data_IF_467493537553
#
_entry.id   IF_467493537553
#
_cell.length_a   1.000
_cell.length_b   1.000
_cell.length_c   1.000
_cell.angle_alpha   90.00
_cell.angle_beta   90.00
_cell.angle_gamma   90.00
#
_symmetry.space_group_name_H-M   'P 1'
#
loop_
_entity.id
_entity.type
_entity.pdbx_description
1 polymer ?
#
# COMPACT_ATOMS: atom_id res chain seq x y z
N UNK A 1 -8.03 -6.56 -25.17
CA UNK A 1 -7.40 -5.65 -24.60
C UNK A 1 -7.05 -5.90 -23.41
N UNK A 2 -5.92 -5.17 -22.79
CA UNK A 2 -5.42 -5.14 -21.56
C UNK A 2 -6.21 -4.79 -20.90
N UNK A 3 -6.58 -5.72 -19.65
CA UNK A 3 -7.20 -5.37 -18.63
C UNK A 3 -6.16 -5.17 -17.17
N UNK A 4 -6.70 -3.98 -16.74
CA UNK A 4 -5.93 -3.34 -15.77
C UNK A 4 -6.35 -3.88 -14.54
N UNK A 5 -5.39 -4.19 -12.89
CA UNK A 5 -6.19 -3.99 -12.19
C UNK A 5 -7.06 -3.53 -11.33
N UNK A 6 -7.94 -3.32 -10.81
CA UNK A 6 -9.29 -2.38 -10.11
C UNK A 6 -8.50 -2.44 -8.79
N UNK A 7 -8.38 -1.23 -8.28
CA UNK A 7 -7.95 -0.88 -6.87
C UNK A 7 -8.84 -0.11 -6.05
N UNK A 8 -9.12 -0.58 -5.35
CA UNK A 8 -10.61 -0.06 -4.35
C UNK A 8 -9.75 0.29 -2.68
N UNK A 9 -10.42 1.51 -2.11
CA UNK A 9 -9.92 1.85 -1.36
C UNK A 9 -11.01 2.09 -0.28
N UNK A 10 -10.60 1.35 0.80
CA UNK A 10 -11.29 0.87 2.06
C UNK A 10 -11.77 2.27 2.67
N UNK A 11 -13.14 2.57 2.87
CA UNK A 11 -13.50 3.78 3.54
C UNK A 11 -12.87 4.12 5.18
N UNK A 12 -12.61 2.44 6.05
CA UNK A 12 -12.45 2.82 6.56
C UNK A 12 -10.30 3.75 6.73
N UNK A 13 -9.69 3.78 6.00
CA UNK A 13 -8.58 4.14 5.69
C UNK A 13 -8.60 5.47 5.76
N UNK A 14 -9.39 6.06 5.25
CA UNK A 14 -9.50 7.57 5.49
C UNK A 14 -10.69 8.32 7.13
N UNK A 15 -11.00 6.96 7.40
CA UNK A 15 -11.17 7.29 8.64
C UNK A 15 -10.56 6.73 9.79
N UNK A 16 -9.48 5.96 9.48
CA UNK A 16 -8.42 6.18 10.62
C UNK A 16 -7.59 7.17 10.80
N UNK A 17 -7.08 7.03 9.14
CA UNK A 17 -5.97 8.28 9.22
C UNK A 17 -6.78 9.51 8.05
N UNK A 18 -6.74 10.24 8.22
CA UNK A 18 -7.76 11.62 7.75
C UNK A 18 -6.73 12.45 6.51
N UNK A 19 -5.83 12.02 7.26
CA UNK A 19 -4.59 12.51 6.00
C UNK A 19 -4.31 12.45 4.81
N UNK A 20 -4.93 10.80 5.00
CA UNK A 20 -4.34 9.70 3.82
C UNK A 20 -5.56 10.21 2.87
N UNK A 21 -5.56 10.51 1.47
CA UNK A 21 -6.74 10.60 0.56
C UNK A 21 -6.84 9.21 -0.01
N UNK A 22 -7.55 8.90 -0.79
CA UNK A 22 -8.27 7.76 -1.66
C UNK A 22 -6.89 8.45 -2.98
N UNK A 23 -6.81 9.26 -2.84
CA UNK A 23 -5.41 9.75 -4.58
C UNK A 23 -4.18 9.02 -4.00
N UNK A 24 -4.00 10.01 -2.66
CA UNK A 24 -2.98 9.42 -1.82
C UNK A 24 -2.41 8.23 -2.23
N UNK A 25 -3.77 6.89 -1.75
CA UNK A 25 -3.19 6.07 -1.98
C UNK A 25 -3.38 5.07 -3.04
N UNK A 26 -4.05 5.57 -4.02
CA UNK A 26 -3.94 5.25 -5.49
C UNK A 26 -2.73 5.65 -6.04
N UNK A 27 -2.13 7.07 -5.73
CA UNK A 27 -0.74 7.00 -6.57
C UNK A 27 0.29 6.47 -5.49
N UNK A 28 0.06 6.17 -4.41
CA UNK A 28 1.34 5.09 -3.94
C UNK A 28 1.25 3.65 -4.38
N UNK A 29 0.07 3.44 -4.45
CA UNK A 29 -0.15 2.08 -5.27
C UNK A 29 0.68 2.24 -6.60
N UNK A 30 -0.25 3.15 -7.45
CA UNK A 30 0.88 2.93 -8.60
C UNK A 30 1.96 3.17 -8.57
N UNK A 31 2.81 3.85 -7.65
CA UNK A 31 3.95 4.17 -7.75
C UNK A 31 4.74 3.79 -6.54
N UNK A 32 4.28 2.24 -6.36
CA UNK A 32 5.21 1.18 -5.44
C UNK A 32 6.51 1.10 -5.67
N UNK A 33 7.53 1.40 -4.55
CA UNK A 33 8.82 1.11 -4.31
C UNK A 33 9.14 -0.35 -3.95
N UNK A 34 8.21 -0.94 -3.21
CA UNK A 34 8.24 -2.64 -2.71
C UNK A 34 7.02 -2.51 -2.38
N UNK A 35 6.63 -4.21 -2.79
CA UNK A 35 5.73 -5.02 -2.14
C UNK A 35 6.01 -6.41 -2.38
N UNK A 36 5.30 -6.97 -1.26
CA UNK A 36 5.41 -8.29 -0.81
C UNK A 36 4.23 -8.89 -0.36
N UNK A 37 3.69 -10.07 -0.53
CA UNK A 37 2.70 -10.86 -0.23
C UNK A 37 3.29 -11.09 1.47
N UNK A 38 2.34 -11.15 2.36
CA UNK A 38 2.80 -11.47 3.75
C UNK A 38 3.00 -13.34 4.14
N UNK A 39 3.78 -13.51 4.55
CA UNK A 39 4.07 -14.91 5.18
C UNK A 39 2.84 -15.73 5.13
N UNK A 40 2.50 -15.38 6.20
CA UNK A 40 1.26 -15.85 6.99
C UNK A 40 -0.29 -15.61 6.13
N UNK A 41 -0.36 -15.03 4.96
CA UNK A 41 -1.49 -15.10 4.11
C UNK A 41 -1.09 -14.43 2.55
N UNK A 42 -1.20 -15.31 1.69
CA UNK A 42 0.08 -14.83 0.64
C UNK A 42 -1.24 -14.13 -0.21
N UNK A 43 -2.72 -14.10 0.38
CA UNK A 43 -3.04 -12.87 -0.78
C UNK A 43 -3.06 -11.46 0.17
N UNK A 44 -2.61 -11.36 1.42
CA UNK A 44 -2.42 -10.30 1.64
C UNK A 44 -1.21 -9.95 1.44
N UNK A 45 -1.18 -8.51 0.60
CA UNK A 45 -0.21 -7.73 0.05
C UNK A 45 0.31 -6.60 1.08
N UNK A 46 1.75 -6.51 1.35
CA UNK A 46 2.31 -4.83 1.71
C UNK A 46 2.71 -3.95 1.25
N UNK A 47 2.60 -3.11 0.80
CA UNK A 47 3.33 -2.27 -0.28
C UNK A 47 3.68 -1.05 0.61
N UNK A 48 4.74 -0.14 -0.16
CA UNK A 48 4.82 1.25 -0.08
C UNK A 48 5.27 1.72 -1.40
N UNK A 49 4.64 2.97 -1.45
CA UNK A 49 4.24 3.69 -2.28
C UNK A 49 4.93 5.38 -2.19
N UNK A 50 4.74 6.04 -3.19
CA UNK A 50 4.56 7.40 -2.89
C UNK A 50 3.56 8.02 -3.05
N UNK A 51 3.38 8.79 -2.38
CA UNK A 51 1.43 9.73 -2.86
C UNK A 51 1.84 10.98 -3.31
N UNK A 52 0.64 11.46 -3.37
CA UNK A 52 0.78 12.95 -4.73
C UNK A 52 1.31 14.02 -4.26
N UNK A 53 1.84 13.99 -2.18
CA UNK A 53 2.84 14.72 -2.23
C UNK A 53 3.91 14.41 -1.75
N UNK A 54 4.46 13.24 -2.75
CA UNK A 54 5.98 12.76 -2.08
C UNK A 54 6.12 12.31 -1.11
N UNK A 55 4.96 11.86 -0.12
CA UNK A 55 5.46 11.25 1.03
C UNK A 55 5.12 9.21 0.83
N UNK A 56 6.19 8.93 1.12
CA UNK A 56 6.23 7.15 1.60
C UNK A 56 4.88 7.04 2.69
N UNK A 57 3.65 5.97 1.71
CA UNK A 57 2.77 5.18 2.46
C UNK A 57 2.62 4.08 2.52
N UNK A 58 2.62 3.47 3.54
CA UNK A 58 2.43 1.98 3.78
C UNK A 58 1.09 1.31 3.54
N UNK A 59 0.96 0.70 2.63
CA UNK A 59 -0.36 0.40 3.09
C UNK A 59 -0.95 -1.52 3.19
N UNK A 60 -1.96 -1.96 3.31
CA UNK A 60 -2.27 -3.22 3.13
C UNK A 60 -3.49 -3.49 2.46
N UNK A 61 -3.15 -4.30 1.67
CA UNK A 61 -4.23 -4.86 0.70
C UNK A 61 -4.04 -6.49 0.28
N UNK A 62 -5.66 -7.01 0.18
CA UNK A 62 -6.40 -7.93 -0.15
C UNK A 62 -6.24 -8.26 -1.78
N UNK A 63 -5.91 -9.19 -2.46
CA UNK A 63 -6.00 -9.97 -3.96
C UNK A 63 -6.94 -10.66 -3.66
N UNK A 64 -8.45 -10.48 -4.54
CA UNK A 64 -9.44 -11.03 -4.64
C UNK A 64 -9.35 -12.48 -5.45
N UNK A 65 -8.56 -12.47 -6.32
CA UNK A 65 -8.35 -13.41 -7.22
C UNK A 65 -8.50 -13.12 -8.87
N UNK A 66 -9.45 -12.02 -8.72
CA UNK A 66 -9.87 -11.95 -10.08
C UNK A 66 -9.20 -10.46 -10.74
N UNK A 67 -7.60 -10.04 -10.08
CA UNK A 67 -7.42 -9.40 -10.48
C UNK A 67 -7.31 -7.86 -9.83
N UNK A 68 -8.09 -8.11 -8.85
CA UNK A 68 -8.97 -6.85 -8.11
C UNK A 68 -7.83 -6.62 -6.47
N UNK A 69 -7.70 -5.36 -5.89
CA UNK A 69 -7.16 -5.10 -5.19
C UNK A 69 -8.24 -4.54 -4.08
N UNK A 70 -8.37 -4.58 -2.87
CA UNK A 70 -8.84 -3.78 -1.68
C UNK A 70 -7.56 -3.17 -0.52
N UNK A 71 -7.77 -2.06 -0.57
CA UNK A 71 -6.87 -1.66 0.27
C UNK A 71 -7.50 -1.13 1.65
N UNK A 72 -7.25 -2.13 2.39
CA UNK A 72 -7.88 -1.29 3.84
C UNK A 72 -7.20 -1.37 4.86
N UNK A 73 -5.70 -0.74 4.90
CA UNK A 73 -4.74 -0.06 6.03
C UNK A 73 -3.92 0.82 5.09
N UNK A 74 -4.00 2.11 5.33
CA UNK A 74 -2.58 3.08 4.73
C UNK A 74 -2.33 4.19 5.22
N UNK A 75 -1.18 3.93 5.75
CA UNK A 75 -0.35 5.45 6.85
C UNK A 75 1.07 5.56 6.68
N UNK A 76 1.22 6.97 6.88
CA UNK A 76 2.28 7.57 6.37
C UNK A 76 3.00 8.14 7.78
N UNK A 77 3.95 8.10 8.12
CA UNK A 77 5.12 7.76 7.40
C UNK A 77 5.19 6.00 7.89
N UNK A 78 5.36 5.26 7.04
CA UNK A 78 5.26 4.01 6.80
C UNK A 78 6.06 3.59 8.45
N UNK A 79 5.67 2.37 8.94
CA UNK A 79 5.88 1.44 10.58
C UNK A 79 6.95 0.93 10.23
N UNK A 80 8.15 0.97 11.39
CA UNK A 80 9.31 0.64 11.31
C UNK A 80 9.42 -1.00 10.93
N UNK A 81 8.20 -1.83 11.43
CA UNK A 81 7.89 -3.53 11.20
C UNK A 81 7.64 -3.30 9.44
N UNK A 82 7.17 -2.73 8.94
CA UNK A 82 6.90 -2.66 7.27
C UNK A 82 8.21 -2.31 6.94
N UNK A 83 8.88 -1.41 6.94
CA UNK A 83 10.17 -1.46 6.42
C UNK A 83 10.91 -2.77 6.39
N UNK A 84 11.00 -3.26 7.79
CA UNK A 84 11.39 -4.02 8.30
C UNK A 84 11.42 -5.15 7.59
N UNK A 85 9.80 -5.83 7.38
CA UNK A 85 9.53 -6.61 6.44
C UNK A 85 9.93 -6.41 4.86
N UNK A 86 9.69 -5.89 4.50
CA UNK A 86 9.69 -5.19 3.01
C UNK A 86 11.32 -4.83 2.40
N UNK A 87 12.51 -5.15 3.87
CA UNK A 87 13.78 -4.97 3.53
C UNK A 87 13.72 -3.77 2.85
N UNK A 88 13.54 -2.50 3.20
CA UNK A 88 13.35 -1.27 3.21
C UNK A 88 14.62 -0.70 4.28
N UNK A 89 15.59 -0.42 3.61
CA UNK A 89 16.87 0.24 4.75
C UNK A 89 16.76 1.94 4.92
N UNK A 90 16.82 2.33 5.32
CA UNK A 90 16.86 3.94 5.19
C UNK A 90 18.20 4.66 5.89
N UNK A 91 18.76 3.39 6.54
CA UNK A 91 19.66 4.03 6.64
C UNK A 91 21.02 3.91 5.89
N UNK A 92 20.65 2.79 3.97
CA UNK A 92 21.75 2.65 3.63
C UNK A 92 21.70 3.81 2.75
N UNK A 93 23.34 4.05 2.38
CA UNK A 93 23.92 5.05 2.45
C UNK A 93 23.80 4.99 0.50
#
# INVERSE_FOLDING_TARGET
GVRLDEVIVHPRVHERHPEVSVEDVLSAWKHAIRSAPRVDDSRTWVSVGVDVKGWLLEMVAVHNGRGDWLVYHAMTPPSKKTLKELSIDRRRS
#
